data_IF_845666589375
#
_entry.id   IF_845666589375
#
_cell.length_a   1.000
_cell.length_b   1.000
_cell.length_c   1.000
_cell.angle_alpha   90.00
_cell.angle_beta   90.00
_cell.angle_gamma   90.00
#
_symmetry.space_group_name_H-M   'P 1'
#
loop_
_entity.id
_entity.type
_entity.pdbx_description
1 polymer ?
#
# COMPACT_ATOMS: atom_id res chain seq x y z
N UNK A 1 -15.05 -4.23 -6.05
CA UNK A 1 -14.60 -3.57 -4.78
C UNK A 1 -15.86 -2.53 -4.49
N UNK A 2 -17.38 -1.98 -5.02
CA UNK A 2 -18.27 -1.84 -4.28
C UNK A 2 -19.50 -2.45 -3.33
N UNK A 3 -19.69 -3.80 -4.10
CA UNK A 3 -20.12 -4.94 -3.75
C UNK A 3 -19.58 -5.54 -2.38
N UNK A 4 -18.34 -5.40 -2.28
CA UNK A 4 -17.54 -6.14 -0.83
C UNK A 4 -17.81 -4.53 0.08
N UNK A 5 -17.12 -3.44 -0.50
CA UNK A 5 -17.28 -2.05 0.57
C UNK A 5 -18.55 -2.51 1.40
N UNK A 6 -19.91 -2.55 0.34
CA UNK A 6 -21.34 -2.83 0.99
C UNK A 6 -21.28 -3.65 2.08
N UNK A 7 -20.28 -5.15 1.57
CA UNK A 7 -21.18 -6.35 2.72
C UNK A 7 -19.86 -6.20 3.93
N UNK A 8 -19.04 -5.78 3.94
CA UNK A 8 -17.85 -5.51 4.71
C UNK A 8 -18.09 -3.79 6.00
N UNK A 9 -18.92 -3.38 5.17
CA UNK A 9 -19.06 -1.82 5.71
C UNK A 9 -17.77 -1.17 6.30
N UNK A 10 -16.95 -0.70 4.98
CA UNK A 10 -16.19 -0.56 5.27
C UNK A 10 -15.96 0.88 6.03
N UNK A 11 -14.59 0.90 6.74
CA UNK A 11 -14.24 2.26 7.29
C UNK A 11 -13.67 3.78 6.19
N UNK A 12 -12.77 3.01 5.04
CA UNK A 12 -12.13 3.53 4.54
C UNK A 12 -11.24 2.95 2.93
N UNK A 13 -10.35 3.40 2.10
CA UNK A 13 -9.76 2.70 1.56
C UNK A 13 -8.44 3.10 1.39
N UNK A 14 -7.70 2.37 1.18
CA UNK A 14 -5.89 2.25 0.78
C UNK A 14 -5.75 2.10 -0.77
N UNK A 15 -4.94 3.30 -1.36
CA UNK A 15 -4.23 2.83 -2.62
C UNK A 15 -2.97 2.75 -2.34
N UNK A 16 -2.79 1.31 -2.80
CA UNK A 16 -0.76 1.22 -2.76
C UNK A 16 0.14 2.03 -4.02
N UNK A 17 -0.57 3.22 -4.50
CA UNK A 17 0.18 3.78 -5.33
C UNK A 17 -0.14 3.37 -6.92
N UNK A 18 0.28 4.06 -8.33
CA UNK A 18 0.67 4.23 -9.25
C UNK A 18 -1.29 4.57 -9.46
N UNK A 19 -1.62 5.70 -9.16
CA UNK A 19 -3.03 6.34 -8.96
C UNK A 19 -3.74 6.71 -10.37
N UNK A 20 -2.13 7.20 -11.37
CA UNK A 20 -2.88 7.87 -12.17
C UNK A 20 -1.75 7.26 -13.24
N UNK A 21 -1.99 6.40 -14.28
CA UNK A 21 -1.53 6.06 -15.57
C UNK A 21 -1.47 6.81 -16.80
N UNK A 22 -0.32 7.13 -17.45
CA UNK A 22 0.94 6.40 -17.67
C UNK A 22 2.05 7.30 -16.95
N UNK A 23 1.86 8.35 -16.58
CA UNK A 23 2.75 9.22 -16.12
C UNK A 23 2.07 10.24 -15.31
N UNK A 24 1.44 9.71 -14.48
CA UNK A 24 0.54 10.76 -13.40
C UNK A 24 -0.38 11.81 -13.80
N UNK A 25 -0.59 12.64 -12.92
CA UNK A 25 -1.34 14.06 -13.55
C UNK A 25 -0.19 15.30 -13.76
N UNK A 26 -0.68 15.98 -14.50
CA UNK A 26 0.19 17.18 -15.05
C UNK A 26 0.18 18.20 -13.96
N UNK A 27 -1.23 18.51 -13.82
CA UNK A 27 -1.22 19.60 -12.80
C UNK A 27 -2.54 19.04 -11.51
N UNK A 28 -3.02 20.30 -11.10
CA UNK A 28 -4.25 19.97 -10.01
C UNK A 28 -5.90 20.10 -10.79
N UNK A 29 -5.74 20.43 -11.98
CA UNK A 29 -6.63 20.34 -12.63
C UNK A 29 -6.74 19.60 -13.81
N UNK A 30 -6.03 18.66 -13.46
CA UNK A 30 -6.06 17.61 -14.96
C UNK A 30 -7.32 16.73 -14.45
N UNK A 31 -7.71 16.50 -16.03
CA UNK A 31 -9.09 15.82 -15.55
C UNK A 31 -8.89 14.13 -15.51
N UNK A 32 -7.91 13.85 -15.63
CA UNK A 32 -7.46 12.49 -15.16
C UNK A 32 -7.73 11.94 -14.38
N UNK A 33 -7.56 12.99 -12.75
CA UNK A 33 -8.16 13.04 -11.36
C UNK A 33 -9.61 12.54 -11.41
N UNK A 34 -10.35 13.00 -12.35
CA UNK A 34 -11.84 13.02 -12.38
C UNK A 34 -12.05 11.50 -13.09
N UNK A 35 -11.59 11.74 -14.67
CA UNK A 35 -11.79 10.40 -15.12
C UNK A 35 -11.70 8.98 -14.49
N UNK A 36 -10.32 9.13 -13.56
CA UNK A 36 -9.89 8.16 -13.08
C UNK A 36 -9.81 7.36 -12.10
N UNK A 37 -10.36 8.65 -11.10
CA UNK A 37 -10.84 8.44 -9.20
C UNK A 37 -12.07 8.66 -9.51
N UNK A 38 -12.90 10.05 -9.73
CA UNK A 38 -14.06 10.41 -9.26
C UNK A 38 -15.01 9.92 -9.44
N UNK A 39 -15.10 9.60 -10.92
CA UNK A 39 -16.10 8.72 -11.90
C UNK A 39 -16.41 7.62 -12.02
N UNK A 40 -15.11 7.00 -10.97
CA UNK A 40 -14.65 5.28 -10.99
C UNK A 40 -15.65 4.98 -10.19
N UNK A 41 -15.10 5.65 -9.19
CA UNK A 41 -15.45 4.65 -7.63
C UNK A 41 -16.53 5.53 -7.12
N UNK A 42 -17.57 5.70 -7.51
CA UNK A 42 -19.45 6.45 -7.56
C UNK A 42 -19.90 5.41 -6.85
N UNK A 43 -19.79 3.87 -6.25
CA UNK A 43 -20.90 3.49 -5.33
C UNK A 43 -20.46 3.85 -3.66
N UNK A 44 -22.03 3.96 -3.73
CA UNK A 44 -22.66 4.46 -1.86
C UNK A 44 -21.32 3.99 -1.18
N UNK A 45 -20.93 2.36 -1.35
CA UNK A 45 -20.19 2.14 -0.06
C UNK A 45 -18.60 2.23 -0.31
N UNK A 46 -18.07 3.54 -0.72
CA UNK A 46 -16.75 3.75 -1.40
C UNK A 46 -17.14 5.35 -1.16
N UNK A 47 -17.93 6.02 -0.69
CA UNK A 47 -18.26 7.43 -0.53
C UNK A 47 -17.36 7.64 0.41
N UNK A 48 -16.26 7.15 1.19
CA UNK A 48 -15.12 7.35 1.99
C UNK A 48 -13.62 7.88 1.85
N UNK A 49 -12.89 7.99 2.88
CA UNK A 49 -11.83 8.48 2.69
C UNK A 49 -11.03 7.27 1.85
N UNK A 50 -9.84 7.76 1.22
CA UNK A 50 -9.06 7.20 -0.06
C UNK A 50 -7.52 7.63 0.61
N UNK A 51 -6.87 6.55 1.41
CA UNK A 51 -5.39 6.95 1.52
C UNK A 51 -4.23 6.36 0.59
N UNK A 52 -4.10 7.47 -0.31
CA UNK A 52 -2.90 6.84 -0.88
C UNK A 52 -1.52 6.74 -0.55
N UNK A 53 -0.88 6.22 -1.60
CA UNK A 53 0.55 6.61 -1.46
C UNK A 53 0.95 6.68 -2.73
N UNK A 54 2.04 7.28 -2.93
CA UNK A 54 2.40 7.60 -4.50
C UNK A 54 3.25 6.25 -4.99
N UNK A 55 3.05 5.73 -6.23
CA UNK A 55 3.56 4.67 -6.83
C UNK A 55 4.74 5.61 -8.25
N UNK A 56 5.32 5.03 -9.39
CA UNK A 56 6.64 5.19 -9.79
C UNK A 56 6.04 5.88 -10.86
N UNK A 57 4.79 5.60 -11.33
CA UNK A 57 4.07 6.37 -12.61
C UNK A 57 3.37 7.67 -12.00
N UNK A 58 3.18 8.00 -10.67
CA UNK A 58 2.99 9.28 -10.30
C UNK A 58 3.86 10.04 -10.24
N UNK A 59 5.32 9.67 -9.93
CA UNK A 59 6.40 9.93 -9.98
C UNK A 59 6.74 10.21 -11.31
N UNK A 60 6.25 10.43 -12.68
CA UNK A 60 6.57 10.69 -13.85
C UNK A 60 5.87 11.72 -14.88
N UNK A 61 4.93 12.39 -13.15
CA UNK A 61 3.47 13.24 -13.64
C UNK A 61 3.90 14.52 -12.41
N UNK A 62 2.98 15.04 -11.99
CA UNK A 62 3.17 16.12 -10.97
C UNK A 62 2.90 15.68 -9.54
N UNK A 63 4.11 15.07 -9.14
CA UNK A 63 3.51 14.81 -7.32
C UNK A 63 3.48 15.86 -6.16
N UNK A 64 3.80 16.68 -6.59
CA UNK A 64 2.72 18.38 -5.73
C UNK A 64 1.44 18.15 -6.21
N UNK A 65 1.30 17.78 -7.24
CA UNK A 65 -0.37 18.09 -7.61
C UNK A 65 -1.45 16.79 -6.66
N UNK A 66 -0.96 15.54 -6.86
CA UNK A 66 -1.20 14.61 -5.61
C UNK A 66 -1.56 14.93 -4.67
N UNK A 67 -0.22 15.32 -3.87
CA UNK A 67 -0.17 16.20 -2.49
C UNK A 67 -0.76 17.13 -2.33
N UNK A 68 -1.36 18.11 -2.99
CA UNK A 68 -2.32 19.20 -2.70
C UNK A 68 -3.91 19.01 -2.10
N UNK A 69 -4.04 19.82 -1.72
CA UNK A 69 -5.25 20.52 -0.66
C UNK A 69 -6.24 20.75 -2.16
N UNK A 70 -5.55 20.89 -3.59
CA UNK A 70 -6.31 21.46 -4.11
C UNK A 70 -7.62 20.72 -4.84
N UNK A 71 -6.69 19.03 -5.04
CA UNK A 71 -7.44 17.51 -5.19
C UNK A 71 -8.01 17.54 -4.18
N UNK A 72 -7.96 17.55 -3.05
CA UNK A 72 -9.23 17.41 -1.85
C UNK A 72 -10.06 18.56 -1.52
N UNK A 73 -10.03 19.22 -2.74
CA UNK A 73 -11.03 20.22 -2.69
C UNK A 73 -11.91 19.60 -4.13
N UNK A 74 -11.48 18.76 -4.94
CA UNK A 74 -12.16 18.39 -6.14
C UNK A 74 -12.40 17.63 -6.10
N UNK A 75 -12.58 16.29 -4.93
CA UNK A 75 -13.06 15.65 -4.62
C UNK A 75 -12.40 15.16 -2.89
N UNK A 76 -13.19 15.22 -1.91
CA UNK A 76 -12.78 15.55 -0.29
C UNK A 76 -12.75 13.94 0.11
N UNK A 77 -12.98 12.94 -0.81
CA UNK A 77 -12.63 11.66 -0.73
C UNK A 77 -10.87 11.29 -0.88
N UNK A 78 -10.22 12.04 -1.16
CA UNK A 78 -8.83 11.90 -1.76
C UNK A 78 -8.16 12.30 -0.40
N UNK A 79 -7.07 11.46 -0.06
CA UNK A 79 -6.15 11.69 0.95
C UNK A 79 -4.70 11.42 0.64
N UNK A 80 -3.49 12.29 -0.03
CA UNK A 80 -2.20 11.21 -0.68
C UNK A 80 -1.40 12.31 0.29
N UNK A 81 -0.33 11.91 0.95
CA UNK A 81 0.75 12.40 1.51
C UNK A 81 2.00 11.49 1.14
N UNK A 82 3.10 11.97 1.01
CA UNK A 82 4.55 10.81 1.32
C UNK A 82 4.99 9.94 2.14
N UNK A 83 4.59 10.66 3.43
CA UNK A 83 4.63 9.60 4.87
C UNK A 83 3.21 9.91 5.61
N UNK A 84 2.53 9.30 6.43
CA UNK A 84 1.62 9.45 7.70
C UNK A 84 1.20 8.25 8.07
N UNK A 85 0.38 8.26 9.52
CA UNK A 85 0.32 7.20 9.96
C UNK A 85 -1.16 7.94 10.34
N UNK A 86 -1.91 6.09 10.86
CA UNK A 86 -3.46 6.22 10.96
C UNK A 86 -3.16 5.49 12.12
N UNK A 87 -3.93 6.24 13.04
CA UNK A 87 -4.39 5.32 14.55
C UNK A 87 -6.10 4.69 14.58
N UNK A 88 -6.29 3.29 15.21
CA UNK A 88 -7.80 2.82 15.36
C UNK A 88 -7.67 2.68 16.30
N UNK A 89 -9.17 2.07 16.89
CA UNK A 89 -9.36 1.61 18.23
C UNK A 89 -10.42 0.56 17.56
N UNK A 90 -10.03 -0.67 17.99
CA UNK A 90 -10.67 -1.81 17.91
C UNK A 90 -11.41 -2.53 19.06
N UNK A 91 -12.44 -2.04 18.90
CA UNK A 91 -13.78 -2.99 19.83
C UNK A 91 -13.91 -3.44 19.46
N UNK A 92 -14.70 -4.44 20.80
CA UNK A 92 -14.98 -5.86 20.44
C UNK A 92 -16.31 -5.71 20.73
N UNK A 93 -17.15 -6.48 19.79
CA UNK A 93 -18.93 -5.67 19.36
C UNK A 93 -19.54 -6.78 20.53
N UNK A 94 -18.89 -7.47 21.07
CA UNK A 94 -19.73 -8.46 22.50
C UNK A 94 -19.64 -7.78 23.19
N UNK A 95 -18.84 -6.87 23.68
CA UNK A 95 -18.16 -6.50 24.91
C UNK A 95 -18.13 -4.87 24.37
N UNK A 96 -19.75 -4.93 24.79
CA UNK A 96 -19.80 -2.86 24.48
C UNK A 96 -19.43 -2.12 25.17
N UNK A 97 -18.44 -1.19 24.50
CA UNK A 97 -17.43 -0.33 24.75
C UNK A 97 -15.63 -0.95 25.42
N UNK A 98 -15.41 -1.80 25.19
CA UNK A 98 -14.24 -2.12 25.30
C UNK A 98 -13.18 -2.37 24.00
N UNK A 99 -12.69 -0.98 24.08
CA UNK A 99 -11.63 -1.04 23.10
C UNK A 99 -10.44 -1.26 23.84
N UNK A 100 -9.86 -2.51 23.93
CA UNK A 100 -8.60 -2.82 24.20
C UNK A 100 -7.34 -2.79 23.01
N UNK A 101 -7.94 -2.91 21.93
CA UNK A 101 -6.87 -3.23 20.85
C UNK A 101 -6.49 -1.99 19.87
N UNK A 102 -5.79 -2.16 19.28
CA UNK A 102 -5.09 -0.89 18.04
C UNK A 102 -4.14 -0.90 17.25
N UNK A 103 -4.97 -0.83 15.70
CA UNK A 103 -4.25 -0.43 14.76
C UNK A 103 -3.93 0.30 14.12
N UNK A 104 -2.30 0.30 14.09
CA UNK A 104 -1.69 1.19 13.58
C UNK A 104 -1.32 1.22 11.76
N UNK A 105 -1.87 2.05 11.23
CA UNK A 105 -1.03 2.06 9.80
C UNK A 105 0.09 3.24 9.60
N UNK A 106 1.18 2.79 8.96
CA UNK A 106 2.13 4.05 8.42
C UNK A 106 2.42 3.68 7.13
N UNK A 107 2.07 4.72 6.24
CA UNK A 107 2.21 5.04 5.15
C UNK A 107 3.86 5.72 4.34
N UNK A 108 4.78 4.84 3.79
CA UNK A 108 5.66 5.11 3.26
C UNK A 108 6.04 5.24 1.65
N UNK A 109 6.83 6.35 1.17
CA UNK A 109 7.21 6.58 -0.11
C UNK A 109 8.47 6.15 -0.60
N UNK A 110 8.15 4.67 -1.00
CA UNK A 110 9.33 3.81 -1.25
C UNK A 110 9.90 4.40 -3.13
N UNK A 111 9.60 5.41 -3.77
CA UNK A 111 9.67 6.02 -4.89
C UNK A 111 11.72 6.13 -4.94
N UNK A 112 12.23 7.42 -3.71
CA UNK A 112 13.41 7.22 -3.69
C UNK A 112 14.30 6.46 -3.29
N UNK A 113 14.07 5.20 -3.18
CA UNK A 113 14.31 3.88 -2.41
C UNK A 113 15.24 3.41 -3.38
N UNK A 114 14.40 3.00 -5.10
CA UNK A 114 15.35 3.01 -6.10
C UNK A 114 16.00 3.36 -6.50
N UNK A 115 17.11 2.52 -6.52
CA UNK A 115 18.30 2.84 -7.57
C UNK A 115 18.42 3.37 -8.94
N UNK A 116 17.57 2.54 -9.28
CA UNK A 116 17.61 2.95 -11.07
C UNK A 116 16.88 3.84 -11.07
N UNK A 117 15.80 4.70 -10.23
CA UNK A 117 15.43 5.98 -10.84
C UNK A 117 15.97 7.01 -10.75
N UNK A 118 17.15 6.77 -10.25
CA UNK A 118 17.69 7.84 -10.08
C UNK A 118 19.38 8.20 -11.19
N UNK A 119 19.21 6.69 -12.06
CA UNK A 119 20.42 6.26 -13.10
C UNK A 119 20.30 7.54 -14.31
N UNK A 120 21.28 8.21 -14.55
CA UNK A 120 21.16 8.98 -15.78
C UNK A 120 20.43 8.52 -17.11
N UNK A 121 20.79 6.62 -17.09
CA UNK A 121 20.40 6.33 -18.27
C UNK A 121 19.17 5.95 -18.35
N UNK A 122 18.28 6.29 -17.14
CA UNK A 122 16.31 5.90 -17.21
C UNK A 122 15.99 6.95 -17.89
N UNK A 123 15.31 6.23 -18.91
CA UNK A 123 14.39 7.07 -19.84
C UNK A 123 13.24 7.91 -18.79
N UNK A 124 12.64 7.70 -17.84
CA UNK A 124 11.66 7.90 -17.62
C UNK A 124 12.07 9.19 -16.73
N UNK A 125 11.64 10.42 -16.80
CA UNK A 125 11.65 11.59 -16.19
C UNK A 125 10.50 11.38 -14.72
N UNK A 126 11.43 11.41 -13.44
CA UNK A 126 10.53 11.68 -12.36
C UNK A 126 10.93 12.84 -11.44
N UNK A 127 9.48 13.11 -11.08
CA UNK A 127 9.68 14.55 -10.20
C UNK A 127 10.39 14.11 -8.64
N UNK A 128 11.16 14.67 -8.31
CA UNK A 128 12.11 14.92 -7.30
C UNK A 128 11.92 16.10 -6.36
N UNK A 129 11.09 16.88 -6.75
CA UNK A 129 10.49 17.87 -6.08
C UNK A 129 10.54 17.61 -4.31
N UNK A 130 11.22 18.49 -3.76
CA UNK A 130 11.25 18.22 -2.24
C UNK A 130 11.40 17.01 -1.49
N UNK A 131 12.42 16.40 -2.34
CA UNK A 131 12.98 14.80 -1.77
C UNK A 131 14.51 14.87 -1.71
N UNK A 132 15.35 16.23 -2.47
CA UNK A 132 16.73 16.16 -2.35
C UNK A 132 17.26 17.45 -1.37
N UNK A 133 18.36 16.41 -1.03
CA UNK A 133 19.09 15.10 -1.27
C UNK A 133 18.62 14.29 -0.92
N UNK A 134 18.79 13.33 -1.85
CA UNK A 134 18.09 11.97 -1.75
C UNK A 134 18.70 11.07 -0.38
N UNK A 135 19.92 11.24 -0.58
CA UNK A 135 20.54 10.47 0.84
C UNK A 135 19.80 10.54 2.10
N UNK A 136 19.74 12.37 2.62
CA UNK A 136 19.38 13.41 3.45
C UNK A 136 17.96 12.33 3.60
N UNK A 137 17.64 12.38 2.72
CA UNK A 137 15.38 11.96 2.73
C UNK A 137 15.43 10.82 3.07
N UNK A 138 16.42 10.02 2.43
CA UNK A 138 15.77 8.33 2.45
C UNK A 138 16.60 8.02 4.26
N UNK A 139 17.44 8.92 4.47
CA UNK A 139 17.84 8.70 6.01
C UNK A 139 16.73 9.45 6.93
N UNK A 140 15.97 10.86 6.53
CA UNK A 140 14.71 11.03 7.10
C UNK A 140 13.62 10.31 7.65
N UNK A 141 13.56 9.31 6.50
CA UNK A 141 12.04 8.80 6.55
C UNK A 141 12.54 7.27 6.96
N UNK A 142 13.58 6.86 6.64
CA UNK A 142 13.94 5.64 7.84
C UNK A 142 13.84 5.98 9.10
N UNK A 143 14.68 7.02 9.50
CA UNK A 143 14.36 7.24 11.03
C UNK A 143 13.54 7.79 11.62
N UNK A 144 12.34 8.39 10.79
CA UNK A 144 10.74 8.79 11.02
C UNK A 144 10.08 7.47 11.24
N UNK A 145 10.38 6.63 10.34
CA UNK A 145 9.40 5.44 10.41
C UNK A 145 9.98 4.26 11.79
N UNK A 146 11.62 4.23 11.69
CA UNK A 146 11.52 3.75 12.84
C UNK A 146 11.26 4.37 14.54
N UNK A 147 11.60 5.68 14.75
CA UNK A 147 10.90 6.20 15.49
C UNK A 147 9.04 5.86 15.91
N UNK A 148 8.26 5.72 14.28
CA UNK A 148 7.01 6.02 14.89
C UNK A 148 6.73 4.42 15.34
N UNK A 149 7.63 3.38 14.74
CA UNK A 149 7.13 1.83 15.08
C UNK A 149 7.44 1.48 16.42
N UNK A 150 8.55 2.37 16.75
CA UNK A 150 9.18 1.95 17.85
C UNK A 150 8.23 2.18 19.33
N UNK A 151 7.80 3.91 19.02
CA UNK A 151 6.99 4.20 19.95
C UNK A 151 5.77 3.69 20.25
N UNK A 152 4.99 3.20 18.94
CA UNK A 152 4.11 2.78 18.58
C UNK A 152 3.75 1.44 19.65
N UNK A 153 2.81 1.86 20.57
CA UNK A 153 2.10 0.47 21.24
C UNK A 153 0.70 -0.30 20.65
N UNK A 154 0.47 0.08 19.38
CA UNK A 154 -0.07 -0.24 18.87
C UNK A 154 -0.42 -2.17 18.92
N UNK A 155 -1.49 -2.56 18.80
CA UNK A 155 -1.73 -4.28 19.11
C UNK A 155 -1.41 -4.92 17.54
N UNK A 156 -1.60 -4.22 16.47
CA UNK A 156 -1.41 -4.35 15.36
C UNK A 156 -0.51 -3.60 14.60
N UNK A 157 0.10 -3.33 13.65
CA UNK A 157 1.40 -2.30 12.87
C UNK A 157 1.61 -3.14 11.69
N UNK A 158 1.20 -2.18 10.86
CA UNK A 158 1.18 -2.44 9.52
C UNK A 158 1.59 -1.49 8.70
N UNK A 159 2.13 -1.42 7.63
CA UNK A 159 3.35 -0.21 7.07
C UNK A 159 3.04 -0.79 4.89
N UNK A 160 2.29 0.30 4.61
CA UNK A 160 1.62 0.49 3.40
C UNK A 160 2.52 1.03 2.30
N UNK A 161 2.93 0.95 1.39
CA UNK A 161 3.89 1.28 0.42
C UNK A 161 3.62 0.95 -0.84
N UNK A 162 4.49 1.70 -1.94
CA UNK A 162 4.21 1.29 -3.49
C UNK A 162 4.54 -0.11 -3.56
N UNK A 163 6.04 -0.22 -3.77
CA UNK A 163 7.19 -1.27 -4.02
C UNK A 163 7.31 -2.52 -3.76
N UNK A 164 7.65 -3.91 -4.13
CA UNK A 164 7.41 -4.90 -3.40
C UNK A 164 8.91 -5.11 -2.52
N UNK A 165 8.88 -5.46 -0.89
CA UNK A 165 9.83 -6.22 -0.53
C UNK A 165 10.71 -7.45 -0.94
N UNK A 166 9.57 -8.21 -1.52
CA UNK A 166 9.44 -9.74 -1.41
C UNK A 166 8.48 -9.86 -2.92
N UNK A 167 8.65 -10.17 -4.14
CA UNK A 167 7.62 -11.05 -5.09
C UNK A 167 7.94 -11.71 -6.09
N UNK A 168 6.70 -12.47 -6.48
CA UNK A 168 7.43 -14.07 -8.04
C UNK A 168 6.28 -12.91 -8.91
N UNK A 169 6.56 -11.76 -9.27
CA UNK A 169 5.60 -10.49 -10.24
C UNK A 169 6.92 -10.38 -11.16
N UNK A 170 6.62 -9.88 -12.26
CA UNK A 170 7.62 -9.22 -13.17
C UNK A 170 8.47 -8.52 -12.55
N UNK A 171 8.22 -7.15 -11.77
CA UNK A 171 9.32 -6.69 -10.93
C UNK A 171 10.15 -7.68 -9.99
N UNK A 172 9.32 -8.15 -9.06
CA UNK A 172 10.04 -9.28 -8.27
C UNK A 172 10.37 -8.20 -7.19
N UNK A 173 11.83 -8.89 -6.27
CA UNK A 173 12.02 -8.17 -5.32
C UNK A 173 12.77 -7.29 -4.94
N UNK A 174 12.87 -5.88 -4.66
CA UNK A 174 13.37 -4.47 -4.48
C UNK A 174 14.45 -4.48 -3.12
N UNK A 175 15.40 -4.76 -4.15
CA UNK A 175 17.25 -5.04 -2.86
C UNK A 175 17.17 -4.15 -2.04
N UNK A 176 16.86 -2.94 -2.74
CA UNK A 176 17.04 -1.07 -1.69
C UNK A 176 16.20 -1.69 -0.24
N UNK A 177 14.82 -1.85 -0.26
CA UNK A 177 13.56 -2.03 0.53
C UNK A 177 14.11 -3.45 1.29
N UNK A 178 14.73 -4.68 0.65
CA UNK A 178 15.26 -5.71 1.58
C UNK A 178 16.24 -5.61 2.45
N UNK A 179 17.29 -4.59 2.16
CA UNK A 179 18.78 -4.02 3.10
C UNK A 179 17.82 -3.40 3.85
N UNK A 180 17.77 -2.34 3.65
CA UNK A 180 17.10 -0.74 4.24
C UNK A 180 15.81 -0.85 5.14
N UNK A 181 14.85 -1.68 4.29
CA UNK A 181 13.26 -1.28 5.28
C UNK A 181 13.17 -2.44 5.68
N UNK A 182 13.09 -3.71 5.51
CA UNK A 182 13.18 -4.97 5.90
C UNK A 182 13.52 -4.96 7.36
N UNK A 183 14.61 -5.37 7.68
CA UNK A 183 15.24 -4.97 9.14
C UNK A 183 14.83 -3.97 10.12
N UNK A 184 14.11 -3.12 9.74
CA UNK A 184 13.63 -1.70 10.49
C UNK A 184 12.21 -2.39 10.47
N UNK A 185 11.23 -3.19 9.83
CA UNK A 185 10.14 -3.86 10.27
C UNK A 185 9.89 -4.84 11.27
N UNK A 186 11.11 -5.77 11.03
CA UNK A 186 10.88 -6.83 11.65
C UNK A 186 11.73 -6.19 13.44
N UNK A 187 12.65 -5.58 13.50
CA UNK A 187 13.36 -5.50 14.66
C UNK A 187 12.20 -4.82 15.36
N UNK A 188 10.99 -3.93 14.83
CA UNK A 188 10.29 -3.11 15.52
C UNK A 188 8.72 -3.95 15.80
N UNK A 189 8.94 -5.29 15.53
CA UNK A 189 7.57 -5.84 15.35
C UNK A 189 6.13 -4.93 14.71
N UNK A 190 6.83 -4.86 13.31
CA UNK A 190 5.49 -4.52 12.10
C UNK A 190 5.02 -6.31 12.26
N UNK A 191 3.61 -6.16 11.78
CA UNK A 191 3.00 -7.26 11.17
C UNK A 191 2.76 -7.76 10.19
N UNK A 192 2.88 -6.85 9.25
CA UNK A 192 2.43 -6.86 7.59
C UNK A 192 2.40 -5.79 7.08
N UNK A 193 3.38 -5.99 5.37
CA UNK A 193 3.63 -5.10 4.84
C UNK A 193 2.67 -5.04 3.51
N UNK A 194 2.07 -4.44 3.18
CA UNK A 194 1.06 -4.25 2.03
C UNK A 194 1.48 -3.04 1.17
N UNK A 195 1.69 -3.91 -0.17
CA UNK A 195 2.16 -2.92 -1.24
C UNK A 195 1.69 -3.16 -2.96
N UNK A 196 1.99 -2.72 -3.75
CA UNK A 196 1.56 -2.76 -4.97
C UNK A 196 2.30 -3.23 -6.16
N UNK A 197 2.97 -2.24 -6.96
CA UNK A 197 3.76 -1.86 -7.99
C UNK A 197 3.80 -3.24 -8.99
N UNK A 198 3.88 -4.48 -8.72
CA UNK A 198 3.54 -6.26 -9.17
C UNK A 198 2.28 -6.45 -9.54
N UNK A 199 1.43 -6.55 -10.83
CA UNK A 199 0.11 -6.33 -11.34
C UNK A 199 -0.46 -7.57 -10.85
N UNK A 200 -0.38 -8.09 -9.70
CA UNK A 200 -0.93 -9.48 -9.27
C UNK A 200 -1.43 -9.22 -7.67
N UNK A 201 -2.06 -10.50 -7.47
CA UNK A 201 -2.68 -10.77 -6.01
C UNK A 201 -1.37 -11.73 -5.56
N UNK A 202 -0.85 -10.68 -4.11
CA UNK A 202 0.00 -12.15 -3.50
C UNK A 202 0.01 -11.57 -2.03
N UNK A 203 0.33 -12.84 -1.13
CA UNK A 203 0.65 -13.14 -0.35
C UNK A 203 2.35 -13.83 0.30
N UNK A 204 2.92 -13.22 0.63
CA UNK A 204 4.63 -14.24 0.67
C UNK A 204 4.69 -14.59 2.58
N UNK A 205 4.84 -15.43 2.61
CA UNK A 205 5.53 -15.46 4.48
C UNK A 205 6.56 -16.75 4.54
N UNK A 206 7.99 -15.87 4.48
CA UNK A 206 9.44 -16.35 4.27
C UNK A 206 9.38 -17.05 6.06
N UNK A 207 10.36 -18.79 5.87
CA UNK A 207 10.35 -18.98 7.59
C UNK A 207 10.95 -18.03 9.00
N UNK A 208 11.84 -17.21 8.03
CA UNK A 208 12.97 -16.33 9.27
C UNK A 208 12.46 -15.03 8.97
N UNK A 209 11.55 -14.68 8.30
CA UNK A 209 11.03 -13.04 8.21
C UNK A 209 9.44 -13.30 9.28
N UNK A 210 10.05 -12.17 9.91
CA UNK A 210 8.46 -11.89 11.02
C UNK A 210 7.38 -10.84 10.18
N UNK A 211 7.80 -10.49 9.32
CA UNK A 211 6.54 -9.44 8.65
C UNK A 211 5.58 -10.61 7.41
N UNK A 212 4.32 -10.43 7.43
CA UNK A 212 3.61 -10.54 6.12
C UNK A 212 3.56 -10.11 5.21
N UNK A 213 3.96 -10.21 4.30
CA UNK A 213 4.45 -9.79 2.98
C UNK A 213 3.19 -10.04 1.85
N UNK A 214 2.12 -8.63 1.37
CA UNK A 214 0.94 -9.13 1.14
C UNK A 214 1.23 -8.05 -0.80
N UNK A 215 1.13 -8.41 -1.70
CA UNK A 215 0.74 -7.23 -2.50
C UNK A 215 -0.62 -7.72 -3.17
N UNK A 216 -1.12 -6.27 -3.53
CA UNK A 216 -2.30 -6.01 -3.94
C UNK A 216 -2.18 -5.12 -4.56
N UNK A 217 -1.55 -5.56 -6.10
CA UNK A 217 -1.11 -4.13 -7.05
C UNK A 217 -2.28 -4.70 -8.79
N UNK A 218 -3.35 -5.77 -8.38
CA UNK A 218 -4.00 -6.58 -9.62
C UNK A 218 -5.53 -5.62 -9.86
N UNK A 219 -5.37 -4.09 -9.88
CA UNK A 219 -6.34 -3.33 -9.24
C UNK A 219 -7.13 -2.55 -10.81
N UNK A 220 -5.72 -2.65 -11.89
CA UNK A 220 -5.98 -1.90 -13.16
C UNK A 220 -5.39 -3.13 -13.93
N UNK A 221 -3.91 -2.30 -14.52
CA UNK A 221 -3.56 -3.40 -14.83
C UNK A 221 -2.82 -4.44 -14.23
N UNK A 222 -2.67 -5.60 -15.00
CA UNK A 222 -2.32 -7.50 -14.50
C UNK A 222 -2.35 -8.08 -15.52
N UNK A 223 -1.90 -9.73 -15.37
CA UNK A 223 -1.70 -10.19 -16.64
C UNK A 223 -0.18 -10.25 -17.21
N UNK A 224 0.70 -9.58 -15.84
CA UNK A 224 2.06 -9.41 -16.49
C UNK A 224 2.83 -10.27 -16.41
N UNK A 225 2.44 -11.49 -15.93
CA UNK A 225 3.36 -13.04 -15.74
C UNK A 225 3.84 -13.09 -14.44
N UNK A 226 4.72 -14.25 -14.25
CA UNK A 226 4.95 -14.84 -12.95
C UNK A 226 6.31 -15.22 -13.52
N UNK A 227 7.30 -14.60 -12.45
CA UNK A 227 8.55 -14.85 -12.04
C UNK A 227 8.39 -17.32 -11.86
N UNK A 228 9.65 -17.45 -12.30
CA UNK A 228 9.63 -18.88 -12.06
C UNK A 228 10.23 -19.29 -10.21
N UNK A 229 9.26 -19.63 -9.43
CA UNK A 229 9.44 -19.27 -7.83
C UNK A 229 9.85 -21.18 -6.95
N UNK A 230 10.35 -20.87 -5.98
CA UNK A 230 10.68 -21.93 -5.07
C UNK A 230 9.96 -21.59 -3.92
N UNK A 231 9.67 -23.25 -2.70
CA UNK A 231 8.97 -23.11 -1.70
C UNK A 231 10.08 -22.68 -0.82
N UNK A 232 11.15 -21.92 -0.76
CA UNK A 232 11.86 -21.08 0.04
C UNK A 232 11.78 -19.86 -0.06
N UNK A 233 10.89 -19.08 -1.44
CA UNK A 233 10.58 -17.79 -1.38
C UNK A 233 9.21 -17.55 -0.34
N UNK A 234 8.50 -18.79 -0.08
CA UNK A 234 7.40 -18.48 1.22
C UNK A 234 6.09 -18.32 0.61
N UNK A 235 6.20 -18.56 -0.55
CA UNK A 235 4.46 -18.58 -1.55
C UNK A 235 3.79 -18.68 -0.58
N UNK A 236 2.23 -17.92 -0.01
CA UNK A 236 1.61 -18.84 0.45
C UNK A 236 0.03 -18.22 -0.29
N UNK A 237 0.30 -17.59 -1.20
CA UNK A 237 -0.29 -17.25 -2.22
C UNK A 237 -0.42 -16.50 -3.35
N UNK A 238 -0.82 -16.77 -4.45
CA UNK A 238 -0.26 -15.97 -6.08
C UNK A 238 -0.91 -15.83 -6.98
N UNK A 239 -1.74 -15.05 -7.76
CA UNK A 239 -2.56 -14.93 -8.63
C UNK A 239 -2.45 -13.85 -9.99
N UNK A 240 -1.70 -14.18 -10.96
CA UNK A 240 -1.47 -13.07 -12.26
C UNK A 240 -2.68 -12.88 -12.57
N UNK A 241 -3.80 -12.11 -12.01
CA UNK A 241 -5.15 -11.42 -12.85
C UNK A 241 -5.64 -9.87 -11.72
N UNK A 242 -6.78 -9.53 -12.12
CA UNK A 242 -7.42 -8.52 -11.12
C UNK A 242 -8.19 -8.85 -10.28
N UNK A 243 -7.87 -7.67 -9.52
CA UNK A 243 -8.19 -8.16 -7.66
C UNK A 243 -8.27 -6.54 -6.72
N UNK A 244 -8.37 -7.41 -5.31
CA UNK A 244 -8.31 -6.21 -4.41
C UNK A 244 -8.10 -7.16 -3.18
N UNK A 245 -7.25 -6.66 -2.30
CA UNK A 245 -7.48 -7.14 -1.11
C UNK A 245 -8.03 -6.48 0.15
N UNK A 246 -9.21 -7.24 0.73
CA UNK A 246 -9.50 -6.61 2.16
C UNK A 246 -9.24 -7.08 3.20
N UNK A 247 -9.00 -6.10 4.67
CA UNK A 247 -8.49 -6.17 5.75
C UNK A 247 -9.49 -5.83 6.75
N UNK A 248 -10.24 -7.07 7.80
CA UNK A 248 -11.12 -6.88 8.91
C UNK A 248 -10.25 -7.34 9.77
N UNK A 249 -10.09 -6.26 11.11
CA UNK A 249 -9.31 -6.10 12.09
C UNK A 249 -10.53 -6.23 13.20
N UNK A 250 -10.00 -7.94 14.03
CA UNK A 250 -10.25 -8.03 15.26
C UNK A 250 -9.45 -7.60 16.59
N UNK A 251 -9.75 -7.33 18.09
CA UNK A 251 -8.64 -7.34 18.86
C UNK A 251 -7.36 -8.16 18.82
N UNK A 252 -7.86 -9.22 18.62
CA UNK A 252 -7.03 -10.95 18.49
C UNK A 252 -6.84 -11.18 17.00
N UNK A 253 -6.97 -10.79 15.76
CA UNK A 253 -7.15 -10.87 15.08
C UNK A 253 -7.15 -10.39 13.66
N UNK A 254 -7.04 -10.45 12.16
CA UNK A 254 -6.83 -9.83 11.94
C UNK A 254 -7.05 -10.80 10.50
N UNK A 255 -8.09 -10.40 9.58
CA UNK A 255 -8.25 -11.55 8.43
C UNK A 255 -8.10 -10.35 7.23
N UNK A 256 -7.27 -11.29 6.27
CA UNK A 256 -7.08 -10.50 4.98
C UNK A 256 -7.63 -11.59 4.06
N UNK A 257 -8.42 -10.80 2.88
CA UNK A 257 -8.97 -11.45 1.71
C UNK A 257 -9.02 -10.97 0.74
N UNK A 258 -8.39 -11.62 -0.51
CA UNK A 258 -8.24 -11.31 -1.75
C UNK A 258 -9.57 -11.76 -2.39
N UNK A 259 -10.51 -10.81 -2.78
CA UNK A 259 -11.08 -10.94 -3.95
C UNK A 259 -10.45 -10.50 -5.36
N UNK A 260 -11.33 -11.36 -6.03
CA UNK A 260 -11.07 -10.89 -7.97
C UNK A 260 -12.41 -10.11 -8.40
N UNK A 261 -12.31 -9.71 -10.06
CA UNK A 261 -13.19 -8.90 -10.33
C UNK A 261 -14.65 -8.51 -9.72
N UNK A 262 -15.16 -9.82 -9.48
CA UNK A 262 -16.55 -10.17 -9.52
C UNK A 262 -16.86 -9.53 -7.99
N UNK A 263 -15.91 -9.94 -6.80
CA UNK A 263 -16.00 -9.77 -5.34
C UNK A 263 -15.88 -11.24 -4.85
N UNK A 264 -15.20 -12.17 -5.69
CA UNK A 264 -15.27 -13.41 -4.92
C UNK A 264 -14.24 -13.79 -4.12
N UNK A 265 -14.00 -14.61 -2.95
CA UNK A 265 -13.03 -14.33 -2.38
C UNK A 265 -12.20 -15.76 -3.11
N UNK A 266 -10.75 -15.10 -3.32
CA UNK A 266 -9.96 -15.97 -3.97
C UNK A 266 -8.66 -17.20 -3.23
N UNK A 267 -8.69 -16.02 -1.74
CA UNK A 267 -7.71 -16.77 -0.59
C UNK A 267 -7.77 -15.75 0.82
N UNK A 268 -8.06 -16.56 1.87
CA UNK A 268 -8.09 -16.10 2.82
C UNK A 268 -7.26 -16.55 4.28
N UNK A 269 -6.53 -15.37 4.70
CA UNK A 269 -5.50 -15.62 5.95
C UNK A 269 -5.89 -14.77 7.31
N UNK A 270 -6.18 -15.59 7.96
CA UNK A 270 -6.25 -15.06 9.19
C UNK A 270 -5.44 -15.04 10.13
N UNK A 271 -4.85 -13.73 10.36
CA UNK A 271 -3.52 -13.62 11.50
C UNK A 271 -4.14 -13.02 12.76
N UNK A 272 -3.54 -14.00 13.74
CA UNK A 272 -3.96 -14.22 15.18
C UNK A 272 -2.48 -13.65 16.19
N UNK A 273 -2.67 -12.95 17.01
CA UNK A 273 -2.17 -12.69 17.87
C UNK A 273 -2.53 -13.61 19.79
#
# INVERSE_FOLDING_TARGET
MGKVGKQLDIQFVVSTGDNFYDTGLDNVSDPAFTSSFTDIYTDPSLQTTWYAVLGNHDYMGNVLAQLSDDLVSRDPRWFCRRAFQLNFAICNATLAGSCNATLALFFLDTNPFIDEYWLPTNISKFDWRGLLPRTEQLQSQLDELTEAVKSSSATWKIVVAHHTIRSVGVHGDSIELVQKLLPILEEHGVDVYINGHDHILQHIKRPECAVHLFTSGGGSKSYAGLKAYTEEQGVQFVQDGQGFLAVSARPDSILFTFHDVFGDPVYNFLLQK
#
